data_IF_458586920431
#
_entry.id   IF_458586920431
#
_cell.length_a   1.000
_cell.length_b   1.000
_cell.length_c   1.000
_cell.angle_alpha   90.00
_cell.angle_beta   90.00
_cell.angle_gamma   90.00
#
_symmetry.space_group_name_H-M   'P 1'
#
loop_
_entity.id
_entity.type
_entity.pdbx_description
1 polymer ?
#
# COMPACT_ATOMS: atom_id res chain seq x y z
N UNK A 1 -12.62 -7.81 -32.53
CA UNK A 1 -12.63 -7.45 -30.94
C UNK A 1 -14.19 -7.49 -30.19
N UNK A 2 -14.35 -7.63 -29.36
CA UNK A 2 -15.79 -7.84 -28.93
C UNK A 2 -15.81 -6.29 -28.22
N UNK A 3 -17.00 -5.81 -27.87
CA UNK A 3 -17.57 -4.49 -27.53
C UNK A 3 -17.91 -4.40 -25.30
N UNK A 4 -17.21 -3.99 -24.58
CA UNK A 4 -16.76 -4.11 -23.46
C UNK A 4 -18.37 -3.91 -23.67
N UNK A 5 -18.98 -4.64 -21.95
CA UNK A 5 -20.11 -4.91 -21.76
C UNK A 5 -19.98 -4.39 -20.40
N UNK A 6 -21.40 -3.45 -20.37
CA UNK A 6 -21.41 -3.10 -18.77
C UNK A 6 -22.03 -3.97 -17.94
N UNK A 7 -21.52 -3.93 -16.54
CA UNK A 7 -21.63 -4.64 -15.52
C UNK A 7 -22.20 -3.99 -14.29
N UNK A 8 -23.08 -4.58 -13.76
CA UNK A 8 -23.84 -3.80 -12.51
C UNK A 8 -23.87 -4.66 -10.87
N UNK A 9 -23.48 -4.03 -10.15
CA UNK A 9 -23.54 -4.54 -8.63
C UNK A 9 -24.40 -5.39 -7.87
N UNK A 10 -24.25 -6.18 -7.21
CA UNK A 10 -26.13 -6.35 -6.65
C UNK A 10 -26.69 -5.65 -5.79
N UNK A 11 -27.95 -5.51 -5.18
CA UNK A 11 -28.04 -4.49 -4.93
C UNK A 11 -27.77 -4.47 -3.25
N UNK A 12 -27.47 -3.48 -2.76
CA UNK A 12 -26.96 -2.59 -1.38
C UNK A 12 -28.46 -2.85 -0.57
N UNK A 13 -28.38 -2.60 0.13
CA UNK A 13 -29.50 -2.64 1.65
C UNK A 13 -29.50 -1.18 1.64
N UNK A 14 -30.88 -0.52 1.81
CA UNK A 14 -30.56 1.09 2.01
C UNK A 14 -31.27 1.12 3.69
N UNK A 15 -30.24 0.95 4.91
CA UNK A 15 -30.53 1.05 6.16
C UNK A 15 -30.80 2.07 6.82
N UNK A 16 -30.78 3.40 5.91
CA UNK A 16 -30.69 4.93 6.63
C UNK A 16 -31.84 5.92 5.99
N UNK A 17 -32.71 5.53 4.93
CA UNK A 17 -33.97 6.11 4.49
C UNK A 17 -35.06 5.48 4.66
N UNK A 18 -35.48 5.26 5.57
CA UNK A 18 -36.78 4.58 5.89
C UNK A 18 -36.93 2.88 6.25
N UNK A 19 -38.24 2.57 6.98
CA UNK A 19 -38.26 1.10 6.55
C UNK A 19 -38.55 0.75 5.06
N UNK A 20 -39.49 1.47 4.42
CA UNK A 20 -40.22 1.31 3.41
C UNK A 20 -39.11 1.06 2.58
N UNK A 21 -37.96 1.71 2.33
CA UNK A 21 -36.44 1.53 1.17
C UNK A 21 -35.85 0.63 1.53
N UNK A 22 -36.18 0.01 2.95
CA UNK A 22 -34.93 -1.12 3.43
C UNK A 22 -35.80 -2.65 3.09
N UNK A 23 -36.97 -2.62 3.39
CA UNK A 23 -38.26 -4.02 2.78
C UNK A 23 -37.46 -3.55 1.39
N UNK A 24 -38.11 -2.98 0.12
CA UNK A 24 -37.64 -3.01 -0.86
C UNK A 24 -36.47 -3.03 -1.49
N UNK A 25 -35.20 -2.69 -0.99
CA UNK A 25 -34.11 -3.17 -1.56
C UNK A 25 -33.75 -4.66 -0.76
N UNK A 26 -33.90 -4.74 0.76
CA UNK A 26 -33.94 -6.28 0.74
C UNK A 26 -34.61 -7.27 -0.30
N UNK A 27 -35.86 -6.90 -0.73
CA UNK A 27 -36.77 -7.95 -1.49
C UNK A 27 -35.97 -7.76 -2.91
N UNK A 28 -35.29 -6.36 -3.21
CA UNK A 28 -34.52 -6.61 -4.55
C UNK A 28 -33.72 -7.56 -4.48
N UNK A 29 -32.65 -7.16 -3.47
CA UNK A 29 -31.26 -7.92 -3.39
C UNK A 29 -31.72 -10.00 -3.07
N UNK A 30 -32.68 -10.17 -2.46
CA UNK A 30 -33.34 -11.63 -2.27
C UNK A 30 -33.20 -11.95 -3.61
N UNK A 31 -34.74 -11.07 -4.64
CA UNK A 31 -34.88 -11.81 -5.78
C UNK A 31 -33.47 -11.68 -6.46
N UNK A 32 -32.45 -10.64 -6.88
CA UNK A 32 -31.71 -11.15 -7.84
C UNK A 32 -30.70 -11.85 -7.39
N UNK A 33 -30.57 -12.61 -6.00
CA UNK A 33 -29.67 -14.00 -5.43
C UNK A 33 -30.29 -14.95 -5.86
N UNK A 34 -31.88 -15.46 -5.87
CA UNK A 34 -32.89 -16.37 -6.08
C UNK A 34 -33.23 -16.34 -7.69
N UNK A 35 -32.71 -15.73 -7.90
CA UNK A 35 -32.21 -15.61 -9.86
C UNK A 35 -30.92 -16.03 -10.46
N UNK A 36 -29.82 -15.91 -9.25
CA UNK A 36 -28.64 -16.25 -9.49
C UNK A 36 -28.27 -17.53 -9.21
N UNK A 37 -29.09 -18.19 -8.43
CA UNK A 37 -29.75 -19.52 -8.28
C UNK A 37 -27.53 -20.07 -8.17
N UNK A 38 -27.03 -19.70 -7.37
CA UNK A 38 -25.48 -19.99 -7.32
C UNK A 38 -25.22 -20.57 -5.55
N UNK A 39 -24.93 -22.02 -5.43
CA UNK A 39 -24.34 -22.37 -4.14
C UNK A 39 -23.64 -22.11 -3.25
N UNK A 40 -22.50 -20.77 -3.90
CA UNK A 40 -21.36 -20.68 -3.35
C UNK A 40 -21.33 -19.14 -2.79
N UNK A 41 -22.79 -18.50 -3.17
CA UNK A 41 -23.36 -17.22 -2.95
C UNK A 41 -24.63 -17.29 -1.64
N UNK A 42 -23.92 -17.36 -0.26
CA UNK A 42 -24.68 -17.35 0.42
C UNK A 42 -25.06 -15.65 1.32
N UNK A 43 -26.34 -15.27 2.00
CA UNK A 43 -26.12 -13.38 2.25
C UNK A 43 -25.67 -13.61 4.04
N UNK A 44 -24.92 -12.21 3.68
CA UNK A 44 -23.90 -12.53 4.76
C UNK A 44 -22.32 -12.69 4.24
N UNK A 45 -21.92 -13.27 3.42
CA UNK A 45 -20.54 -13.82 2.85
C UNK A 45 -19.64 -12.12 2.41
N UNK A 46 -18.54 -12.26 2.70
CA UNK A 46 -17.83 -11.16 2.49
C UNK A 46 -17.82 -10.64 0.71
N UNK A 47 -17.77 -12.20 0.35
CA UNK A 47 -18.00 -12.04 -1.15
C UNK A 47 -19.01 -11.21 -2.71
N UNK A 48 -19.93 -10.72 -1.40
CA UNK A 48 -21.52 -10.51 -2.18
C UNK A 48 -20.98 -9.11 -2.84
N UNK A 49 -19.82 -8.18 -2.56
CA UNK A 49 -19.46 -7.10 -2.75
C UNK A 49 -18.79 -6.93 -4.09
N UNK A 50 -18.34 -7.82 -4.44
CA UNK A 50 -17.30 -8.56 -5.61
C UNK A 50 -18.07 -9.13 -6.84
N UNK A 51 -19.92 -9.47 -6.51
CA UNK A 51 -20.16 -9.85 -7.58
C UNK A 51 -21.22 -9.01 -8.42
N UNK A 52 -21.40 -9.42 -9.41
CA UNK A 52 -21.36 -8.50 -11.01
C UNK A 52 -22.22 -8.71 -11.71
N UNK A 53 -23.48 -8.38 -12.52
CA UNK A 53 -24.18 -8.87 -13.50
C UNK A 53 -23.97 -8.54 -14.50
N UNK A 54 -23.70 -8.99 -16.03
CA UNK A 54 -23.71 -8.68 -16.96
C UNK A 54 -24.70 -7.44 -17.68
N UNK A 55 -25.07 -6.25 -18.36
CA UNK A 55 -26.12 -6.20 -19.14
C UNK A 55 -26.88 -6.92 -20.02
N UNK A 56 -26.73 -8.18 -20.20
CA UNK A 56 -27.68 -9.14 -21.27
C UNK A 56 -28.48 -9.42 -20.31
N UNK A 57 -28.47 -9.85 -18.72
CA UNK A 57 -29.46 -10.12 -18.23
C UNK A 57 -30.48 -9.43 -17.94
N UNK A 58 -30.83 -8.20 -18.47
CA UNK A 58 -31.81 -6.90 -18.40
C UNK A 58 -32.06 -6.76 -19.81
N UNK A 59 -33.43 -6.96 -20.02
CA UNK A 59 -34.09 -5.97 -21.11
C UNK A 59 -33.18 -5.29 -22.02
N UNK A 60 -33.60 -4.17 -20.64
CA UNK A 60 -33.05 -2.70 -21.23
C UNK A 60 -32.11 -2.76 -20.91
N UNK A 61 -31.00 -3.87 -21.00
CA UNK A 61 -29.78 -3.28 -21.00
C UNK A 61 -29.04 -2.80 -19.28
N UNK A 62 -29.74 -2.21 -18.82
CA UNK A 62 -29.68 -1.98 -17.41
C UNK A 62 -30.75 -2.17 -16.09
N UNK A 63 -30.47 -2.36 -15.11
CA UNK A 63 -31.44 -2.39 -14.08
C UNK A 63 -32.58 -1.47 -13.62
N UNK A 64 -33.81 -1.81 -13.37
CA UNK A 64 -34.90 -0.18 -13.31
C UNK A 64 -34.37 0.26 -11.92
N UNK A 65 -35.25 1.06 -11.75
CA UNK A 65 -35.28 2.05 -10.29
C UNK A 65 -35.40 0.94 -9.41
N UNK A 66 -35.39 1.23 -8.53
CA UNK A 66 -35.62 0.34 -6.94
C UNK A 66 -36.95 0.20 -7.02
N UNK A 67 -37.46 1.34 -6.74
CA UNK A 67 -38.97 1.18 -6.40
C UNK A 67 -40.16 0.88 -7.25
N UNK A 68 -39.53 0.80 -8.55
CA UNK A 68 -40.06 0.34 -9.90
C UNK A 68 -39.85 -1.14 -9.76
N UNK A 69 -41.08 -1.86 -8.66
CA UNK A 69 -41.04 -3.26 -8.22
C UNK A 69 -42.09 -4.01 -9.95
N UNK A 70 -42.87 -2.90 -10.37
CA UNK A 70 -43.53 -3.85 -11.08
C UNK A 70 -43.05 -4.00 -12.67
N UNK A 71 -41.74 -3.16 -12.89
CA UNK A 71 -40.58 -2.84 -13.94
C UNK A 71 -40.11 -4.62 -14.50
N UNK A 72 -39.93 -5.22 -15.55
CA UNK A 72 -39.47 -6.39 -15.76
C UNK A 72 -37.77 -6.37 -15.58
N UNK A 73 -37.24 -5.30 -15.85
CA UNK A 73 -35.63 -5.08 -15.10
C UNK A 73 -34.93 -4.53 -14.25
N UNK A 74 -36.71 -4.86 -12.88
CA UNK A 74 -36.38 -4.36 -11.31
C UNK A 74 -35.38 -5.70 -11.13
N UNK A 75 -35.30 -7.24 -11.58
CA UNK A 75 -34.25 -8.13 -11.43
C UNK A 75 -34.17 -8.68 -12.76
N UNK A 76 -32.63 -9.25 -12.75
CA UNK A 76 -32.23 -9.84 -13.87
C UNK A 76 -33.37 -11.13 -14.30
N UNK A 77 -33.42 -11.24 -15.66
CA UNK A 77 -34.97 -11.62 -16.37
C UNK A 77 -34.44 -12.83 -17.55
N UNK A 78 -32.85 -12.37 -18.15
CA UNK A 78 -33.12 -12.98 -19.53
C UNK A 78 -31.80 -13.81 -18.98
N UNK A 79 -31.50 -14.86 -20.26
CA UNK A 79 -30.26 -16.02 -20.40
C UNK A 79 -29.76 -16.40 -18.90
N UNK A 80 -30.46 -16.41 -18.18
CA UNK A 80 -30.12 -17.29 -16.64
C UNK A 80 -30.32 -19.03 -17.00
N UNK A 81 -28.92 -19.51 -16.61
CA UNK A 81 -28.65 -21.13 -17.55
C UNK A 81 -29.19 -22.11 -16.58
N UNK A 82 -30.85 -22.03 -16.54
CA UNK A 82 -31.95 -22.88 -16.06
C UNK A 82 -31.92 -23.52 -16.87
N UNK A 83 -31.27 -24.90 -17.14
CA UNK A 83 -31.64 -25.78 -17.81
C UNK A 83 -30.60 -27.14 -17.35
N UNK A 84 -31.19 -27.92 -16.87
CA UNK A 84 -30.93 -29.76 -16.46
C UNK A 84 -30.30 -30.38 -15.40
N UNK A 85 -30.65 -30.76 -14.50
CA UNK A 85 -30.00 -32.30 -13.92
C UNK A 85 -28.76 -32.90 -14.74
N UNK A 86 -28.02 -33.39 -14.35
CA UNK A 86 -27.00 -34.27 -14.98
C UNK A 86 -25.70 -33.49 -15.28
N UNK A 87 -24.12 -33.39 -14.48
CA UNK A 87 -23.41 -34.30 -14.45
C UNK A 87 -22.47 -33.36 -14.03
N UNK A 88 -22.18 -34.35 -12.86
CA UNK A 88 -20.34 -34.24 -12.12
C UNK A 88 -19.37 -34.02 -12.74
N UNK A 89 -19.03 -33.38 -13.76
CA UNK A 89 -18.14 -32.89 -14.24
C UNK A 89 -17.17 -31.43 -14.10
N UNK A 90 -16.69 -31.87 -13.21
CA UNK A 90 -15.73 -30.60 -12.79
C UNK A 90 -15.40 -29.19 -12.89
N UNK A 91 -16.05 -28.47 -12.12
CA UNK A 91 -15.57 -27.05 -11.55
C UNK A 91 -14.33 -26.85 -12.03
N UNK A 92 -14.15 -25.85 -13.05
CA UNK A 92 -12.67 -25.42 -13.33
C UNK A 92 -12.08 -26.11 -12.40
N UNK A 93 -10.96 -26.02 -12.07
CA UNK A 93 -9.93 -25.93 -11.25
C UNK A 93 -9.17 -24.76 -11.14
N UNK A 94 -8.87 -24.51 -10.21
CA UNK A 94 -8.09 -23.54 -10.07
C UNK A 94 -6.15 -23.60 -11.27
N UNK A 95 -5.63 -24.73 -11.74
CA UNK A 95 -5.04 -24.72 -12.65
C UNK A 95 -4.97 -24.48 -14.04
N UNK A 96 -6.70 -24.45 -14.39
CA UNK A 96 -7.06 -24.15 -15.65
C UNK A 96 -6.55 -22.59 -16.27
N UNK A 97 -7.16 -21.71 -15.01
CA UNK A 97 -6.92 -20.29 -15.29
C UNK A 97 -4.93 -20.09 -15.08
N UNK A 98 -4.37 -20.88 -14.37
CA UNK A 98 -2.81 -20.67 -14.19
C UNK A 98 -1.80 -21.17 -15.45
N UNK A 99 -2.63 -22.58 -15.87
CA UNK A 99 -2.23 -23.32 -17.69
C UNK A 99 -2.79 -22.04 -18.58
N UNK A 100 -3.62 -21.29 -18.99
CA UNK A 100 -4.31 -20.16 -19.99
C UNK A 100 -3.31 -18.91 -19.79
N UNK A 101 -2.91 -18.77 -18.72
CA UNK A 101 -1.96 -17.57 -18.42
C UNK A 101 -0.11 -18.06 -18.71
N UNK A 102 0.21 -18.94 -18.54
CA UNK A 102 1.32 -19.72 -19.24
C UNK A 102 1.48 -20.29 -20.81
N UNK A 103 0.21 -20.26 -21.16
CA UNK A 103 -0.10 -20.30 -22.15
C UNK A 103 0.05 -19.02 -23.45
N UNK A 104 -0.62 -17.76 -22.47
CA UNK A 104 0.01 -16.23 -23.57
C UNK A 104 1.24 -15.96 -23.27
N UNK A 105 2.45 -16.48 -22.89
CA UNK A 105 4.14 -16.12 -22.58
C UNK A 105 4.52 -16.97 -23.58
N UNK A 106 4.08 -18.02 -24.25
CA UNK A 106 5.06 -18.71 -25.64
C UNK A 106 4.34 -18.68 -26.44
N UNK A 107 5.56 -17.60 -27.65
CA UNK A 107 5.21 -17.85 -28.93
C UNK A 107 6.74 -17.34 -29.31
N UNK A 108 6.73 -17.59 -30.54
CA UNK A 108 7.57 -18.83 -30.98
C UNK A 108 9.40 -19.00 -31.27
N UNK A 109 10.21 -19.90 -31.13
CA UNK A 109 11.42 -20.26 -31.66
C UNK A 109 11.58 -19.82 -32.53
N UNK A 110 12.92 -18.83 -32.82
CA UNK A 110 13.42 -18.59 -34.25
C UNK A 110 14.59 -19.22 -34.07
N UNK A 111 14.63 -20.37 -35.14
CA UNK A 111 15.67 -21.44 -35.56
C UNK A 111 16.91 -20.20 -35.64
N UNK A 112 18.18 -21.46 -35.46
CA UNK A 112 19.18 -21.19 -35.81
C UNK A 112 20.28 -20.22 -36.62
N UNK A 113 21.95 -19.70 -36.52
CA UNK A 113 22.77 -20.72 -36.86
C UNK A 113 23.94 -19.80 -36.57
N UNK A 114 25.35 -21.05 -36.30
CA UNK A 114 25.70 -21.41 -35.54
C UNK A 114 27.54 -20.72 -35.83
N UNK A 115 28.17 -20.27 -34.58
CA UNK A 115 29.91 -20.10 -34.51
C UNK A 115 29.83 -19.73 -33.13
N UNK A 116 30.76 -20.22 -32.21
CA UNK A 116 32.11 -21.11 -32.23
C UNK A 116 33.44 -20.41 -31.97
N UNK A 117 33.77 -20.78 -30.38
CA UNK A 117 35.13 -20.37 -30.40
C UNK A 117 35.01 -20.71 -28.51
N UNK A 118 36.48 -22.58 -28.29
CA UNK A 118 36.92 -22.15 -28.03
C UNK A 118 37.09 -22.06 -26.12
N UNK A 119 37.00 -23.72 -25.64
CA UNK A 119 37.32 -23.82 -24.20
C UNK A 119 38.35 -23.62 -23.93
N UNK A 120 37.88 -23.25 -22.68
CA UNK A 120 39.44 -22.46 -21.94
C UNK A 120 39.27 -22.84 -20.52
N UNK A 121 39.70 -24.71 -20.53
CA UNK A 121 40.50 -24.65 -18.84
C UNK A 121 40.75 -24.31 -18.03
N UNK A 122 40.16 -23.98 -16.89
CA UNK A 122 40.66 -23.49 -15.93
C UNK A 122 40.34 -24.48 -14.55
N UNK A 123 41.47 -25.12 -14.03
CA UNK A 123 41.11 -25.63 -13.04
C UNK A 123 40.46 -25.10 -11.36
N UNK A 124 40.01 -25.34 -10.27
CA UNK A 124 39.85 -25.08 -9.60
C UNK A 124 40.25 -24.25 -8.35
N UNK A 125 40.51 -23.05 -8.25
CA UNK A 125 40.65 -21.98 -7.11
C UNK A 125 39.93 -22.16 -5.97
N UNK A 126 40.43 -22.73 -4.58
CA UNK A 126 40.00 -22.36 -3.96
C UNK A 126 39.49 -20.93 -3.00
N UNK A 127 38.45 -20.38 -2.94
CA UNK A 127 38.08 -19.37 -1.98
C UNK A 127 37.55 -20.12 -0.58
N UNK A 128 38.82 -19.75 0.62
CA UNK A 128 38.20 -20.32 1.68
C UNK A 128 37.43 -18.95 1.97
N UNK A 129 36.07 -19.18 3.68
CA UNK A 129 35.88 -18.35 4.17
C UNK A 129 34.90 -19.12 5.12
N UNK A 130 35.70 -20.58 5.74
CA UNK A 130 34.99 -20.35 6.83
C UNK A 130 34.68 -19.86 7.96
N UNK A 131 33.64 -19.66 8.07
CA UNK A 131 32.93 -19.08 9.61
C UNK A 131 32.75 -20.35 10.25
N UNK A 132 33.76 -20.77 11.51
CA UNK A 132 33.62 -21.68 12.61
C UNK A 132 32.34 -21.32 13.09
N UNK A 133 31.32 -22.41 13.32
CA UNK A 133 29.77 -22.17 14.30
C UNK A 133 30.40 -22.01 16.05
N UNK A 134 29.89 -21.02 16.02
CA UNK A 134 29.92 -20.63 17.60
C UNK A 134 29.63 -21.89 18.09
N UNK A 135 30.36 -21.96 19.36
CA UNK A 135 29.62 -23.37 20.11
C UNK A 135 28.35 -22.87 20.81
N UNK A 136 27.63 -23.89 20.76
CA UNK A 136 26.28 -24.17 21.28
C UNK A 136 25.78 -24.09 22.50
N UNK A 137 27.48 -23.45 23.29
CA UNK A 137 26.66 -23.75 25.07
C UNK A 137 27.64 -22.24 25.70
N UNK A 138 27.64 -21.04 24.39
CA UNK A 138 27.56 -19.85 24.91
C UNK A 138 26.01 -19.31 25.75
N UNK A 139 25.13 -19.75 25.95
CA UNK A 139 24.05 -19.34 26.61
C UNK A 139 23.64 -20.26 27.62
N UNK A 140 24.92 -20.28 28.39
CA UNK A 140 24.49 -20.29 30.05
C UNK A 140 23.95 -19.37 30.86
N UNK A 141 22.54 -19.44 31.68
CA UNK A 141 21.93 -18.71 32.35
C UNK A 141 22.62 -17.64 33.02
N UNK A 142 22.37 -15.95 32.45
CA UNK A 142 22.75 -14.60 33.23
C UNK A 142 21.62 -14.76 34.43
N UNK A 143 21.38 -14.85 35.09
CA UNK A 143 20.15 -14.45 35.86
C UNK A 143 19.78 -13.26 36.19
N UNK A 144 19.73 -12.77 35.37
CA UNK A 144 18.95 -11.02 34.72
C UNK A 144 17.46 -11.11 35.65
N UNK A 145 17.92 -11.34 37.13
CA UNK A 145 16.31 -10.54 38.01
C UNK A 145 16.27 -9.40 37.66
N UNK A 146 17.41 -8.60 37.99
CA UNK A 146 17.60 -7.23 38.37
C UNK A 146 17.32 -6.24 37.10
N UNK A 147 17.19 -6.53 35.71
CA UNK A 147 16.53 -5.67 34.24
C UNK A 147 15.32 -5.95 34.49
N UNK A 148 15.06 -6.78 34.69
CA UNK A 148 13.04 -6.81 34.03
C UNK A 148 12.47 -5.63 35.07
N UNK A 149 12.70 -5.60 36.58
CA UNK A 149 12.37 -4.28 37.10
C UNK A 149 12.51 -3.11 36.55
N UNK A 150 13.65 -2.76 35.87
CA UNK A 150 13.00 -1.40 34.98
C UNK A 150 12.58 -1.36 33.78
N UNK A 151 12.23 -2.71 32.99
CA UNK A 151 11.55 -2.61 31.73
C UNK A 151 10.04 -2.80 32.27
N UNK A 152 9.62 -3.45 33.30
CA UNK A 152 8.07 -2.96 33.93
C UNK A 152 8.03 -2.08 34.66
N UNK A 153 9.13 -1.32 35.29
CA UNK A 153 8.32 0.42 35.42
C UNK A 153 8.57 1.41 34.11
N UNK A 154 8.92 1.50 33.26
CA UNK A 154 8.88 1.95 32.72
C UNK A 154 7.37 1.69 31.75
N UNK A 155 6.87 0.35 31.45
CA UNK A 155 5.78 0.44 30.80
C UNK A 155 4.78 0.74 31.63
N UNK A 156 4.68 0.50 33.27
CA UNK A 156 3.78 0.84 34.53
C UNK A 156 3.50 2.99 33.99
N UNK A 157 4.83 3.14 34.10
CA UNK A 157 4.54 4.77 33.92
C UNK A 157 4.03 5.33 32.64
N UNK A 158 3.85 4.90 31.58
CA UNK A 158 3.34 5.05 30.09
C UNK A 158 1.96 4.66 29.97
N UNK A 159 0.90 3.58 30.79
CA UNK A 159 -0.35 3.26 31.03
C UNK A 159 -1.19 4.72 31.61
N UNK A 160 -0.53 5.25 32.26
CA UNK A 160 -1.24 6.45 33.16
C UNK A 160 -1.49 7.35 32.28
N UNK A 161 -1.27 8.03 31.15
CA UNK A 161 -1.33 8.49 30.44
C UNK A 161 -2.64 8.14 29.08
N UNK A 162 -3.65 7.16 29.40
CA UNK A 162 -4.65 7.12 28.17
C UNK A 162 -5.32 8.21 27.84
N UNK A 163 -5.05 8.59 26.51
CA UNK A 163 -6.04 9.40 25.70
C UNK A 163 -5.36 8.17 24.22
N UNK A 164 -6.80 7.78 24.29
CA UNK A 164 -6.78 6.91 23.12
C UNK A 164 -6.00 6.55 22.31
N UNK A 165 -4.77 6.45 22.23
CA UNK A 165 -3.61 5.53 20.83
C UNK A 165 -3.94 4.66 20.35
N UNK A 166 -4.71 4.73 19.03
CA UNK A 166 -5.42 3.73 17.98
C UNK A 166 -4.06 3.40 17.05
N UNK A 167 -4.45 1.97 16.88
CA UNK A 167 -3.02 1.44 16.43
C UNK A 167 -3.01 2.09 14.90
N UNK A 168 -1.73 2.62 14.19
CA UNK A 168 -1.82 3.29 12.80
C UNK A 168 -1.00 2.23 11.63
N UNK A 169 -1.87 1.16 11.91
CA UNK A 169 -2.19 0.21 9.49
C UNK A 169 -2.99 1.10 9.66
N UNK A 170 -2.91 2.28 8.95
CA UNK A 170 -3.46 2.93 7.85
C UNK A 170 -3.34 1.82 6.52
N UNK A 171 -4.07 1.07 6.10
CA UNK A 171 -4.34 0.33 4.82
C UNK A 171 -5.26 1.19 4.06
N UNK A 172 -4.79 1.96 3.15
CA UNK A 172 -5.24 2.35 2.10
C UNK A 172 -5.69 1.34 1.04
N UNK A 173 -7.04 0.87 0.98
CA UNK A 173 -7.49 0.23 0.08
C UNK A 173 -7.70 1.12 -0.93
N UNK A 174 -7.02 0.85 -2.05
CA UNK A 174 -6.97 1.34 -3.49
C UNK A 174 -8.00 0.34 -4.41
N UNK A 175 -9.55 0.53 -4.85
CA UNK A 175 -9.93 0.02 -5.65
C UNK A 175 -11.15 1.23 -6.54
N UNK A 176 -10.46 2.08 -7.09
CA UNK A 176 -11.24 2.65 -8.76
C UNK A 176 -12.73 3.30 -8.77
N UNK A 177 -12.78 4.14 -9.33
CA UNK A 177 -12.52 4.11 -11.13
C UNK A 177 -11.63 5.74 -11.22
N UNK A 178 -10.55 6.68 -12.16
CA UNK A 178 -10.48 7.42 -12.74
C UNK A 178 -11.25 7.80 -13.16
N UNK A 179 -11.50 9.55 -13.08
CA UNK A 179 -11.59 10.28 -13.84
C UNK A 179 -11.01 10.41 -15.25
N UNK A 180 -12.21 9.98 -16.54
CA UNK A 180 -11.51 10.49 -18.00
C UNK A 180 -11.18 11.93 -18.16
N UNK A 181 -9.68 12.30 -17.92
CA UNK A 181 -9.06 13.20 -18.63
C UNK A 181 -8.48 12.57 -19.52
N UNK A 182 -8.76 12.97 -20.97
CA UNK A 182 -8.28 12.98 -22.13
C UNK A 182 -6.96 13.83 -22.17
N UNK A 183 -6.27 13.06 -22.31
CA UNK A 183 -5.04 13.50 -23.46
C UNK A 183 -4.58 14.85 -22.91
N UNK A 184 -3.51 15.22 -22.04
CA UNK A 184 -2.68 16.57 -21.91
C UNK A 184 -1.23 15.59 -21.87
N UNK A 185 -0.74 15.88 -23.01
CA UNK A 185 0.63 15.57 -22.91
C UNK A 185 1.26 17.34 -22.67
N UNK A 186 2.04 17.21 -20.92
CA UNK A 186 2.04 17.88 -20.37
C UNK A 186 2.10 17.85 -18.99
N UNK A 187 3.06 17.66 -18.44
CA UNK A 187 3.20 17.83 -16.93
C UNK A 187 3.44 19.41 -16.27
N UNK A 188 2.12 20.17 -16.91
CA UNK A 188 2.00 21.31 -16.09
C UNK A 188 2.31 21.27 -14.58
N UNK A 189 2.91 21.56 -13.55
CA UNK A 189 2.77 21.90 -12.28
C UNK A 189 2.53 23.17 -12.49
N UNK A 190 1.75 23.98 -13.04
CA UNK A 190 0.98 25.27 -12.20
C UNK A 190 -0.43 25.42 -11.59
N UNK A 191 -0.48 25.80 -10.29
CA UNK A 191 -1.56 26.08 -10.01
C UNK A 191 -2.19 27.52 -10.77
N UNK A 192 -3.01 27.67 -11.13
CA UNK A 192 -3.61 28.46 -11.83
C UNK A 192 -3.32 29.99 -10.73
N UNK A 193 -3.40 31.55 -11.06
CA UNK A 193 -3.18 32.41 -10.39
C UNK A 193 -4.30 32.61 -9.53
N UNK A 194 -5.68 32.29 -10.34
CA UNK A 194 -6.52 31.96 -9.42
C UNK A 194 -6.48 31.06 -8.39
N UNK A 195 -6.22 29.64 -8.42
CA UNK A 195 -5.96 28.97 -7.30
C UNK A 195 -5.31 29.06 -5.73
N UNK A 196 -4.02 29.73 -6.33
CA UNK A 196 -3.48 31.39 -5.46
C UNK A 196 -4.21 31.89 -4.95
N UNK A 197 -4.65 32.50 -5.68
CA UNK A 197 -5.76 34.17 -5.04
C UNK A 197 -6.77 33.66 -4.20
N UNK A 198 -7.20 32.43 -4.33
CA UNK A 198 -8.74 31.88 -3.69
C UNK A 198 -7.85 31.46 -2.53
N UNK A 199 -6.53 30.45 -2.56
CA UNK A 199 -6.21 30.35 -0.84
C UNK A 199 -5.55 31.46 -0.65
N UNK A 200 -5.08 32.45 -0.67
CA UNK A 200 -5.15 33.66 -0.01
C UNK A 200 -6.23 34.63 0.36
N UNK A 201 -7.01 34.22 -0.45
CA UNK A 201 -8.24 34.96 0.17
C UNK A 201 -8.97 34.30 1.22
N UNK A 202 -9.12 32.99 1.10
CA UNK A 202 -9.78 32.38 2.76
C UNK A 202 -8.75 32.52 3.98
N UNK A 203 -7.19 32.66 3.43
CA UNK A 203 -6.46 32.68 4.65
C UNK A 203 -6.58 34.55 5.18
N UNK A 204 -7.54 35.37 4.38
CA UNK A 204 -8.01 36.62 4.52
C UNK A 204 -8.87 36.06 5.91
N UNK A 205 -9.96 35.12 5.13
CA UNK A 205 -11.31 35.25 5.95
C UNK A 205 -10.78 34.28 6.84
N UNK A 206 -10.11 33.47 7.39
CA UNK A 206 -9.79 32.73 8.62
C UNK A 206 -8.73 33.58 9.63
N UNK A 207 -7.74 34.64 9.09
CA UNK A 207 -7.50 35.53 10.33
C UNK A 207 -8.30 36.79 10.37
N UNK A 208 -9.04 36.96 10.38
CA UNK A 208 -9.93 38.14 10.50
C UNK A 208 -9.19 39.84 10.00
N UNK A 209 -7.87 39.28 9.46
CA UNK A 209 -7.95 41.00 8.52
C UNK A 209 -8.10 41.06 7.34
N UNK A 210 -8.90 41.80 7.03
CA UNK A 210 -8.96 42.31 5.27
C UNK A 210 -8.23 42.67 5.24
N UNK A 211 -7.60 42.90 3.80
CA UNK A 211 -6.90 44.14 2.94
C UNK A 211 -7.54 45.44 2.38
N UNK A 212 -7.05 45.87 3.21
CA UNK A 212 -7.36 47.46 3.09
C UNK A 212 -7.03 47.97 1.63
N UNK A 213 -8.39 47.88 0.66
CA UNK A 213 -8.30 48.26 -0.64
C UNK A 213 -8.55 49.20 -0.59
N UNK A 214 -7.84 50.65 -1.08
CA UNK A 214 -8.50 52.06 -1.41
C UNK A 214 -9.41 52.07 -2.71
N UNK A 215 -10.92 52.40 -2.34
CA UNK A 215 -11.60 52.56 -4.21
C UNK A 215 -11.77 53.78 -4.38
N UNK A 216 -10.76 54.49 -5.26
CA UNK A 216 -10.97 55.70 -5.43
C UNK A 216 -12.12 55.66 -7.07
N UNK A 217 -13.18 55.96 -7.37
CA UNK A 217 -14.19 55.47 -8.15
C UNK A 217 -14.36 55.79 -9.60
N UNK A 218 -15.16 55.23 -10.28
CA UNK A 218 -15.68 55.80 -11.51
C UNK A 218 -16.65 54.71 -11.65
N UNK A 219 -17.87 55.63 -12.32
CA UNK A 219 -19.00 55.02 -12.80
C UNK A 219 -19.42 54.36 -14.31
N UNK A 220 -20.75 53.67 -14.11
CA UNK A 220 -22.19 52.99 -14.63
C UNK A 220 -21.94 52.88 -16.12
N UNK A 221 -22.52 51.36 -16.06
CA UNK A 221 -23.00 51.04 -17.82
C UNK A 221 -22.04 49.76 -18.06
N UNK A 222 -22.61 49.14 -18.60
CA UNK A 222 -23.65 47.87 -19.20
C UNK A 222 -23.71 46.41 -18.95
N UNK A 223 -24.55 45.88 -19.28
CA UNK A 223 -25.51 44.65 -18.75
C UNK A 223 -24.92 43.35 -18.62
N UNK A 224 -25.54 42.71 -17.76
CA UNK A 224 -24.99 41.08 -17.27
C UNK A 224 -24.91 40.18 -18.40
N UNK A 225 -23.87 39.79 -19.13
CA UNK A 225 -23.49 38.86 -19.74
C UNK A 225 -24.11 37.19 -18.82
N UNK A 226 -24.23 36.61 -19.05
CA UNK A 226 -24.60 35.27 -18.47
C UNK A 226 -23.34 34.31 -18.33
N UNK A 227 -22.25 34.71 -17.12
CA UNK A 227 -20.97 34.20 -16.75
C UNK A 227 -21.69 33.03 -16.13
N UNK A 228 -21.46 32.33 -16.77
CA UNK A 228 -21.72 30.69 -16.33
C UNK A 228 -20.61 30.92 -14.92
N UNK A 229 -20.62 31.19 -14.12
CA UNK A 229 -19.62 30.69 -12.80
C UNK A 229 -19.51 29.10 -12.89
N UNK A 230 -18.11 28.63 -14.33
CA UNK A 230 -17.47 27.04 -13.21
C UNK A 230 -17.39 27.16 -11.81
N UNK A 231 -18.33 26.56 -10.76
CA UNK A 231 -17.93 26.58 -9.67
C UNK A 231 -16.72 25.47 -9.47
N UNK A 232 -15.50 26.16 -9.40
CA UNK A 232 -14.34 25.48 -8.88
C UNK A 232 -14.35 25.04 -7.45
N UNK A 233 -14.80 23.70 -7.83
CA UNK A 233 -15.00 22.85 -6.26
C UNK A 233 -13.89 23.16 -5.22
N UNK A 234 -14.51 23.36 -4.32
CA UNK A 234 -13.51 23.68 -3.53
C UNK A 234 -12.54 22.63 -2.94
N UNK A 235 -11.63 22.44 -3.17
CA UNK A 235 -10.38 21.77 -3.00
C UNK A 235 -10.34 21.98 -1.49
N UNK A 236 -10.34 20.99 -0.37
CA UNK A 236 -9.86 21.06 0.67
C UNK A 236 -8.21 20.16 0.68
N UNK A 237 -7.98 21.12 1.59
CA UNK A 237 -6.20 20.86 1.79
C UNK A 237 -5.82 19.11 1.98
N UNK A 238 -6.64 18.24 2.17
CA UNK A 238 -6.81 16.63 2.57
C UNK A 238 -6.69 16.18 0.86
N UNK A 239 -7.67 17.18 0.07
CA UNK A 239 -7.97 16.81 -1.20
C UNK A 239 -6.79 16.93 -2.15
N UNK A 240 -6.26 18.14 -1.52
CA UNK A 240 -4.95 18.69 -2.46
C UNK A 240 -3.70 17.79 -2.12
N UNK A 241 -3.48 17.30 -0.86
CA UNK A 241 -2.52 16.28 -0.28
C UNK A 241 -3.05 14.65 -1.18
N UNK A 242 -3.86 14.24 -0.96
CA UNK A 242 -3.84 13.07 -2.06
C UNK A 242 -3.68 13.29 -3.63
N UNK A 243 -3.71 14.45 -4.13
CA UNK A 243 -4.18 14.50 -5.53
C UNK A 243 -2.06 14.34 -5.67
N UNK A 244 -1.56 15.09 -4.74
CA UNK A 244 -0.48 15.28 -4.74
C UNK A 244 0.45 13.61 -4.58
N UNK A 245 0.21 13.08 -3.70
CA UNK A 245 0.31 11.63 -3.58
C UNK A 245 -0.07 10.87 -4.68
N UNK A 246 -1.40 11.34 -5.60
CA UNK A 246 -1.96 10.40 -6.43
C UNK A 246 -0.60 10.69 -7.68
N UNK A 247 -0.11 11.73 -7.72
CA UNK A 247 0.58 12.21 -9.15
C UNK A 247 2.23 11.34 -8.50
N UNK A 248 2.40 11.81 -7.39
CA UNK A 248 3.60 10.95 -6.98
C UNK A 248 3.72 9.35 -7.12
N UNK A 249 2.86 8.43 -6.84
CA UNK A 249 2.87 7.30 -7.04
C UNK A 249 2.12 6.83 -8.45
N UNK A 250 1.96 7.73 -9.17
CA UNK A 250 1.72 7.48 -10.79
C UNK A 250 2.93 7.56 -11.69
N UNK A 251 3.77 8.65 -11.01
CA UNK A 251 5.30 9.00 -11.77
C UNK A 251 5.91 7.76 -11.27
N UNK A 252 5.69 7.06 -9.63
CA UNK A 252 6.45 6.32 -9.33
C UNK A 252 6.25 4.83 -10.18
N UNK A 253 5.25 4.70 -10.82
CA UNK A 253 4.87 3.52 -11.33
C UNK A 253 5.68 3.40 -12.77
N UNK A 254 5.51 4.62 -13.19
CA UNK A 254 6.18 4.87 -14.40
C UNK A 254 7.40 4.57 -14.84
N UNK A 255 7.94 4.20 -13.52
CA UNK A 255 9.44 3.94 -13.90
C UNK A 255 9.94 2.83 -13.19
N UNK A 256 10.58 2.10 -14.45
CA UNK A 256 11.12 0.55 -14.06
C UNK A 256 12.55 0.89 -13.98
N UNK A 257 12.72 -0.20 -12.87
CA UNK A 257 14.47 -0.19 -13.04
C UNK A 257 14.79 0.47 -11.53
N UNK A 258 14.05 1.09 -10.82
CA UNK A 258 14.91 1.48 -9.75
C UNK A 258 15.15 0.83 -8.75
N UNK A 259 15.39 -0.73 -8.48
CA UNK A 259 16.00 -1.71 -8.00
C UNK A 259 17.32 -1.28 -8.05
N UNK A 260 17.61 -1.37 -9.57
CA UNK A 260 18.96 -1.18 -9.73
C UNK A 260 19.70 0.02 -9.58
N UNK A 261 19.60 1.08 -9.03
CA UNK A 261 20.14 1.97 -8.39
C UNK A 261 21.03 1.83 -7.35
N UNK A 262 21.96 2.30 -6.82
CA UNK A 262 22.50 2.39 -5.92
C UNK A 262 21.20 3.43 -4.37
N UNK A 263 21.42 2.74 -3.06
CA UNK A 263 21.08 3.55 -2.49
C UNK A 263 21.04 4.85 -1.99
N UNK A 264 22.46 5.49 -2.53
CA UNK A 264 22.77 6.93 -2.62
C UNK A 264 22.26 7.61 -4.16
N UNK A 265 22.11 7.08 -4.89
CA UNK A 265 22.10 7.74 -6.12
C UNK A 265 20.19 7.64 -5.86
N UNK A 266 19.27 6.26 -5.53
CA UNK A 266 18.01 6.89 -5.44
C UNK A 266 17.21 7.57 -4.40
N UNK A 267 18.19 8.53 -3.42
CA UNK A 267 18.10 9.43 -2.29
C UNK A 267 18.16 10.70 -3.32
N UNK A 268 19.28 10.59 -4.39
CA UNK A 268 19.23 12.31 -4.86
C UNK A 268 18.47 12.12 -5.90
N UNK A 269 17.75 11.00 -6.78
CA UNK A 269 16.72 10.89 -7.85
C UNK A 269 15.65 11.32 -7.02
N UNK A 270 15.55 10.64 -5.82
CA UNK A 270 13.60 11.08 -5.20
C UNK A 270 14.07 12.05 -4.44
N UNK A 271 15.01 12.98 -4.11
CA UNK A 271 14.64 14.10 -4.19
C UNK A 271 15.03 15.48 -5.18
N UNK A 272 15.20 15.25 -6.22
CA UNK A 272 15.48 15.78 -7.55
C UNK A 272 14.00 15.80 -8.35
N UNK A 273 13.48 14.39 -8.60
CA UNK A 273 12.05 14.31 -9.23
C UNK A 273 11.14 13.92 -8.56
N UNK A 274 11.05 13.31 -7.45
CA UNK A 274 10.08 12.83 -6.76
C UNK A 274 9.66 14.15 -5.36
N UNK A 275 10.18 14.07 -4.83
CA UNK A 275 10.63 15.38 -3.22
C UNK A 275 9.15 16.68 -4.08
N UNK A 276 9.67 17.14 -4.95
CA UNK A 276 9.12 17.72 -6.28
C UNK A 276 7.35 18.14 -6.13
N UNK A 277 7.17 16.34 -6.36
CA UNK A 277 5.78 16.56 -6.74
C UNK A 277 5.35 16.45 -5.85
N UNK A 278 5.14 15.77 -4.38
CA UNK A 278 5.25 15.48 -3.11
C UNK A 278 4.72 16.96 -2.86
N UNK A 279 5.50 17.65 -2.84
CA UNK A 279 5.43 18.82 -1.76
C UNK A 279 4.95 19.82 -2.23
N UNK A 280 4.48 19.76 -3.75
CA UNK A 280 4.35 20.98 -4.36
C UNK A 280 3.22 21.89 -3.66
N UNK A 281 3.15 23.08 -3.18
CA UNK A 281 2.50 23.66 -2.80
C UNK A 281 2.32 23.37 -0.90
N UNK A 282 3.18 22.64 -0.45
CA UNK A 282 3.33 22.36 0.96
C UNK A 282 3.52 23.52 2.12
N UNK A 283 4.04 24.79 1.39
CA UNK A 283 4.32 25.74 1.72
C UNK A 283 3.18 26.63 2.36
N UNK A 284 2.33 26.53 1.52
CA UNK A 284 0.92 27.52 1.38
C UNK A 284 -0.23 26.16 2.77
N UNK A 285 0.43 25.38 2.67
CA UNK A 285 -0.99 24.84 3.34
C UNK A 285 -0.63 24.14 4.67
N UNK A 286 0.91 23.61 5.11
CA UNK A 286 1.38 23.50 6.56
C UNK A 286 0.85 23.59 7.84
N UNK A 287 0.72 24.71 7.83
CA UNK A 287 -0.07 25.35 8.88
C UNK A 287 -1.48 24.44 9.14
N UNK A 288 -1.86 23.92 8.67
CA UNK A 288 -3.10 23.63 8.32
C UNK A 288 -3.51 22.29 7.79
N UNK A 289 -2.03 21.40 7.97
CA UNK A 289 -2.22 19.97 7.42
C UNK A 289 -2.58 19.54 9.10
N UNK A 290 -3.45 18.36 9.20
CA UNK A 290 -3.94 17.39 10.05
C UNK A 290 -2.47 16.51 10.26
N UNK A 291 -3.00 15.72 11.30
CA UNK A 291 -1.65 14.63 11.50
C UNK A 291 -2.04 13.52 10.58
N UNK A 292 -3.05 13.26 10.26
CA UNK A 292 -3.24 12.12 9.07
C UNK A 292 -2.84 12.75 7.74
N UNK A 293 -2.98 14.25 7.20
CA UNK A 293 -2.16 14.69 6.16
C UNK A 293 -0.51 14.32 6.20
N UNK A 294 -0.20 14.44 7.53
CA UNK A 294 1.30 14.20 7.90
C UNK A 294 1.30 13.10 7.11
N UNK A 295 0.54 11.84 7.85
CA UNK A 295 0.87 10.43 7.30
C UNK A 295 0.85 10.24 6.22
N UNK A 296 0.23 10.73 5.49
CA UNK A 296 -0.33 10.77 3.62
C UNK A 296 0.58 10.88 2.88
N UNK A 297 1.35 12.18 3.29
CA UNK A 297 2.91 12.75 2.92
C UNK A 297 3.80 12.43 3.38
N UNK A 298 4.21 11.88 4.11
CA UNK A 298 5.16 10.91 4.66
C UNK A 298 5.32 9.85 4.06
N UNK A 299 3.88 8.81 3.89
CA UNK A 299 4.23 7.69 3.48
C UNK A 299 5.09 7.45 1.60
N UNK A 300 5.37 8.46 0.96
CA UNK A 300 5.43 8.65 -0.17
C UNK A 300 7.31 8.23 -0.01
N UNK A 301 7.90 8.60 0.87
CA UNK A 301 9.38 8.40 1.30
C UNK A 301 9.44 6.91 0.75
N UNK A 302 9.03 6.49 2.49
CA UNK A 302 8.88 4.73 2.30
C UNK A 302 8.36 4.11 1.05
N UNK A 303 7.66 4.46 0.51
CA UNK A 303 6.65 3.65 -1.09
C UNK A 303 7.75 3.67 -2.13
N UNK A 304 8.65 5.06 -2.16
CA UNK A 304 9.78 4.92 -3.13
C UNK A 304 10.76 4.16 -2.89
N UNK A 305 11.11 3.88 -1.53
CA UNK A 305 12.56 3.26 -1.21
C UNK A 305 12.29 1.82 -1.11
N UNK A 306 10.93 1.61 -0.49
CA UNK A 306 10.35 0.09 -0.58
C UNK A 306 10.20 -0.67 -2.22
N UNK A 307 10.32 0.28 -3.18
CA UNK A 307 10.40 -0.03 -4.79
C UNK A 307 11.79 0.19 -5.26
N UNK A 308 12.56 0.71 -4.30
CA UNK A 308 14.47 0.78 -4.75
C UNK A 308 15.09 -0.53 -4.11
N UNK A 309 14.33 -0.75 -2.96
CA UNK A 309 14.66 -2.02 -2.16
C UNK A 309 14.51 -3.55 -2.90
N UNK A 310 13.08 -2.99 -3.34
CA UNK A 310 12.53 -4.00 -3.90
C UNK A 310 11.54 -5.18 -3.14
N UNK A 311 11.28 -4.61 -2.23
CA UNK A 311 10.55 -5.55 -0.77
C UNK A 311 9.08 -4.95 -1.27
N UNK A 312 8.14 -5.83 -0.71
CA UNK A 312 6.70 -5.44 -0.66
C UNK A 312 6.29 -4.29 -0.24
N UNK A 313 5.23 -3.72 -0.86
CA UNK A 313 4.34 -2.66 -0.66
C UNK A 313 3.68 -2.63 1.10
N UNK A 314 3.52 -3.93 1.74
CA UNK A 314 3.36 -4.35 2.58
C UNK A 314 3.74 -4.21 4.14
N UNK A 315 5.28 -3.46 3.84
CA UNK A 315 6.41 -4.06 4.86
C UNK A 315 6.44 -2.98 5.96
N UNK A 316 6.05 -2.55 7.04
CA UNK A 316 6.47 -2.12 7.95
C UNK A 316 7.60 -0.46 6.91
N UNK A 317 7.48 0.73 7.31
CA UNK A 317 7.52 1.79 6.97
C UNK A 317 8.58 2.39 7.45
N UNK A 318 8.76 2.30 9.28
CA UNK A 318 9.64 2.13 10.03
C UNK A 318 11.04 1.20 9.58
N UNK A 319 10.87 -0.10 9.23
CA UNK A 319 12.10 -0.59 8.80
C UNK A 319 12.68 -0.47 7.62
N UNK A 320 11.99 0.60 6.74
CA UNK A 320 12.31 0.99 5.25
C UNK A 320 13.62 2.49 5.98
N UNK A 321 13.08 2.91 7.07
CA UNK A 321 13.81 4.17 7.18
C UNK A 321 14.86 3.95 7.55
N UNK A 322 15.03 2.76 8.82
CA UNK A 322 16.34 2.23 9.70
C UNK A 322 17.11 1.42 8.70
N UNK A 323 16.16 0.79 7.61
CA UNK A 323 17.73 0.25 6.60
C UNK A 323 18.07 1.45 5.40
N UNK A 324 17.57 2.52 5.70
CA UNK A 324 17.81 3.76 4.21
C UNK A 324 18.67 4.68 5.18
N UNK A 325 18.82 4.36 6.25
CA UNK A 325 19.47 5.59 7.14
C UNK A 325 18.90 6.62 6.68
N UNK A 326 17.38 7.32 6.79
CA UNK A 326 17.19 8.66 6.10
C UNK A 326 16.02 9.15 7.49
N UNK A 327 16.17 10.38 7.34
CA UNK A 327 14.83 10.87 8.13
C UNK A 327 13.94 10.97 7.44
N UNK A 328 12.97 11.97 8.37
CA UNK A 328 11.07 11.73 8.16
C UNK A 328 11.30 12.54 6.83
N UNK A 329 10.06 12.48 5.82
CA UNK A 329 10.33 13.11 4.68
C UNK A 329 9.68 14.72 5.20
N UNK A 330 8.54 14.40 5.87
CA UNK A 330 8.31 15.61 6.65
C UNK A 330 9.09 16.73 7.31
N UNK A 331 10.40 16.14 8.08
CA UNK A 331 10.74 16.69 8.65
C UNK A 331 11.71 17.26 8.05
N UNK A 332 12.72 16.60 6.61
CA UNK A 332 13.19 16.92 6.08
C UNK A 332 12.39 18.46 4.93
N UNK A 333 11.27 18.21 4.67
CA UNK A 333 10.17 19.76 4.11
C UNK A 333 9.83 20.68 5.42
N UNK A 334 10.36 20.46 6.24
CA UNK A 334 10.41 21.71 7.62
C UNK A 334 11.48 21.84 7.50
N UNK A 335 12.73 21.32 7.76
CA UNK A 335 13.45 21.95 7.38
C UNK A 335 14.12 22.73 5.98
N UNK A 336 13.70 22.03 4.73
CA UNK A 336 14.26 22.61 3.72
C UNK A 336 13.59 24.02 3.21
N UNK A 337 12.39 24.08 3.97
CA UNK A 337 11.58 25.46 3.49
C UNK A 337 11.19 26.16 4.73
N UNK A 338 12.10 25.73 5.87
CA UNK A 338 11.91 26.73 7.27
C UNK A 338 10.84 26.55 7.49
N UNK A 339 9.48 25.70 7.56
CA UNK A 339 8.31 25.84 8.23
C UNK A 339 8.24 25.58 9.76
N UNK A 340 7.25 26.13 10.28
CA UNK A 340 7.09 26.09 11.48
C UNK A 340 6.09 24.78 11.91
N UNK A 341 6.66 24.53 13.23
CA UNK A 341 6.75 23.69 14.37
C UNK A 341 5.30 23.62 14.64
N UNK A 342 4.44 23.22 13.94
CA UNK A 342 2.58 22.80 14.25
C UNK A 342 2.57 22.16 15.34
N UNK A 343 1.06 22.24 15.72
CA UNK A 343 1.12 20.92 17.17
C UNK A 343 0.74 19.44 16.06
N UNK A 344 0.10 19.34 15.08
CA UNK A 344 -0.23 18.32 14.49
C UNK A 344 1.24 17.73 13.86
N UNK A 345 2.40 18.66 13.54
CA UNK A 345 3.45 17.95 13.16
C UNK A 345 4.08 17.17 14.09
N UNK A 346 4.37 18.17 15.55
CA UNK A 346 4.99 17.23 16.54
C UNK A 346 4.14 16.58 16.99
N UNK A 347 3.11 16.39 17.41
CA UNK A 347 1.98 14.91 17.29
C UNK A 347 2.86 14.02 16.31
N UNK A 348 2.62 13.88 15.08
CA UNK A 348 2.70 13.46 14.18
C UNK A 348 4.30 12.47 14.44
N UNK A 349 5.09 13.81 14.54
CA UNK A 349 6.49 13.22 14.45
C UNK A 349 7.04 12.37 15.91
N UNK A 350 6.29 12.96 17.31
CA UNK A 350 6.66 12.36 18.30
C UNK A 350 6.00 10.74 18.07
N UNK A 351 4.70 10.74 17.81
CA UNK A 351 4.18 9.07 17.53
C UNK A 351 5.03 8.32 16.64
N UNK A 352 5.57 8.69 15.72
CA UNK A 352 6.35 8.40 14.63
C UNK A 352 8.02 7.64 15.12
N UNK A 353 8.62 8.80 15.91
CA UNK A 353 9.66 8.64 16.23
C UNK A 353 9.61 7.38 17.40
N UNK A 354 8.70 6.64 18.23
CA UNK A 354 8.25 6.15 18.84
C UNK A 354 8.15 4.90 18.56
N UNK A 355 7.71 4.42 17.24
CA UNK A 355 7.59 3.80 16.80
C UNK A 355 9.04 3.38 16.15
N UNK A 356 9.37 3.95 15.67
CA UNK A 356 10.85 3.56 14.95
C UNK A 356 11.62 3.25 16.40
N UNK A 357 11.47 3.49 17.30
CA UNK A 357 12.36 2.87 18.62
C UNK A 357 12.14 1.78 18.99
N UNK A 358 10.99 1.39 19.25
CA UNK A 358 10.11 0.19 19.01
C UNK A 358 10.59 -0.69 18.45
N UNK A 359 10.65 -0.51 17.18
CA UNK A 359 11.25 -1.79 15.91
C UNK A 359 12.64 -1.29 15.65
N UNK A 360 13.80 -0.73 16.81
CA UNK A 360 14.89 -0.60 16.52
C UNK A 360 15.54 -1.57 17.31
N UNK A 361 15.23 -2.81 17.59
CA UNK A 361 15.33 -3.90 18.41
C UNK A 361 16.47 -4.25 18.11
N UNK A 362 16.81 -5.16 18.89
CA UNK A 362 18.61 -6.35 19.09
C UNK A 362 18.01 -7.07 17.69
N UNK A 363 17.29 -7.86 17.25
CA UNK A 363 17.33 -8.85 16.61
C UNK A 363 17.40 -8.08 15.00
N UNK A 364 17.09 -6.48 14.91
CA UNK A 364 16.85 -6.27 13.56
C UNK A 364 18.09 -5.74 13.27
N UNK A 365 18.71 -5.20 14.37
CA UNK A 365 20.42 -4.74 14.07
C UNK A 365 21.36 -5.63 13.96
N UNK A 366 21.32 -7.01 14.03
CA UNK A 366 21.93 -7.94 13.71
C UNK A 366 21.82 -8.78 12.80
N UNK A 367 20.73 -8.25 11.75
CA UNK A 367 20.19 -8.28 10.24
C UNK A 367 21.45 -8.50 9.53
N UNK A 368 21.75 -9.38 7.87
CA UNK A 368 22.89 -9.05 7.15
C UNK A 368 22.58 -7.61 6.39
N UNK A 369 21.49 -7.52 6.50
CA UNK A 369 21.54 -5.51 6.00
C UNK A 369 21.38 -4.38 6.80
N UNK A 370 21.74 -4.48 8.16
CA UNK A 370 22.23 -3.80 9.03
C UNK A 370 23.74 -3.88 9.17
N UNK A 371 24.15 -5.08 8.95
CA UNK A 371 25.78 -5.51 8.95
C UNK A 371 26.22 -5.35 8.28
N UNK A 372 25.76 -5.14 6.54
CA UNK A 372 26.75 -4.94 5.69
C UNK A 372 25.95 -3.93 4.27
N UNK A 373 26.96 -3.19 3.69
CA UNK A 373 25.88 -1.82 3.56
C UNK A 373 26.62 -2.63 1.56
N UNK A 374 27.12 -3.85 1.09
CA UNK A 374 26.90 -4.50 0.01
C UNK A 374 25.64 -4.24 -0.82
N UNK A 375 24.57 -4.19 -0.50
CA UNK A 375 23.59 -4.57 -0.98
C UNK A 375 22.75 -3.04 -0.91
N UNK A 376 23.39 -1.97 -0.87
CA UNK A 376 22.96 -0.56 -0.78
C UNK A 376 23.90 -0.39 -2.26
N UNK A 377 24.48 -1.12 -2.85
CA UNK A 377 25.29 -1.23 -4.33
C UNK A 377 24.71 -1.36 -5.17
N UNK A 378 24.95 -0.58 -6.25
CA UNK A 378 24.10 -0.86 -7.62
C UNK A 378 24.26 -1.97 -8.71
N UNK A 379 23.15 -2.71 -9.04
CA UNK A 379 22.73 -3.78 -9.72
C UNK A 379 23.06 -4.53 -8.53
N UNK A 380 23.22 -4.95 -7.32
CA UNK A 380 22.79 -5.66 -6.13
C UNK A 380 21.43 -6.98 -6.22
N UNK A 381 21.61 -8.13 -7.07
CA UNK A 381 20.67 -8.87 -7.45
C UNK A 381 19.79 -9.32 -6.11
N UNK A 382 20.91 -9.65 -4.90
CA UNK A 382 20.60 -10.11 -3.94
C UNK A 382 19.79 -8.63 -2.81
N UNK A 383 19.53 -8.13 -3.12
CA UNK A 383 19.47 -6.30 -2.49
C UNK A 383 17.69 -7.13 -1.68
N UNK A 384 16.65 -7.73 -2.64
CA UNK A 384 15.82 -7.57 -1.91
C UNK A 384 15.16 -8.98 -1.23
N UNK A 385 16.30 -9.71 -0.67
CA UNK A 385 16.52 -11.19 -0.10
C UNK A 385 16.85 -10.21 1.43
N UNK A 386 18.09 -9.59 1.42
CA UNK A 386 18.63 -8.99 2.79
C UNK A 386 17.50 -7.95 3.35
N UNK A 387 16.96 -6.73 2.60
CA UNK A 387 16.09 -6.20 2.79
C UNK A 387 14.74 -6.80 3.40
N UNK A 388 14.13 -7.58 2.59
CA UNK A 388 12.95 -8.84 2.90
C UNK A 388 13.26 -9.25 4.01
N UNK A 389 14.43 -9.51 4.00
CA UNK A 389 15.11 -10.80 5.97
C UNK A 389 14.94 -9.62 6.90
N UNK A 390 15.38 -8.52 6.59
CA UNK A 390 16.06 -8.04 8.19
C UNK A 390 14.51 -7.32 8.38
N UNK A 391 12.88 -6.78 7.18
CA UNK A 391 12.25 -6.16 7.52
C UNK A 391 11.13 -7.29 7.84
N UNK A 392 10.95 -9.06 7.59
CA UNK A 392 10.14 -9.83 7.79
C UNK A 392 10.81 -10.96 9.07
N UNK A 393 11.76 -11.00 8.38
CA UNK A 393 12.71 -12.73 9.00
C UNK A 393 12.62 -13.70 8.41
N UNK A 394 11.45 -13.80 7.30
CA UNK A 394 11.13 -14.80 6.65
C UNK A 394 10.24 -15.81 7.67
N UNK A 395 9.32 -15.20 8.76
CA UNK A 395 9.27 -15.97 9.81
C UNK A 395 8.10 -16.78 9.62
N UNK A 396 7.21 -16.85 8.63
CA UNK A 396 6.15 -17.53 7.82
C UNK A 396 6.53 -18.48 6.81
N UNK A 397 7.58 -18.99 6.51
CA UNK A 397 7.94 -19.92 6.14
C UNK A 397 8.52 -21.57 7.20
N UNK A 398 8.93 -20.54 8.35
CA UNK A 398 9.27 -21.57 8.97
C UNK A 398 8.88 -21.83 10.37
N UNK A 399 7.84 -21.35 10.59
CA UNK A 399 6.76 -20.87 12.10
C UNK A 399 5.65 -22.46 11.48
N UNK A 400 5.76 -23.18 12.70
CA UNK A 400 4.24 -24.38 12.47
C UNK A 400 2.73 -23.71 12.24
N UNK A 401 2.57 -22.42 12.83
CA UNK A 401 1.46 -21.65 12.95
C UNK A 401 0.89 -21.46 11.86
N UNK A 402 1.86 -20.79 10.19
CA UNK A 402 1.72 -20.54 9.25
C UNK A 402 1.06 -21.85 8.49
N UNK A 403 0.88 -22.95 8.96
CA UNK A 403 0.22 -24.41 8.24
C UNK A 403 -1.00 -24.49 8.14
N UNK A 404 -1.78 -24.18 9.74
CA UNK A 404 -2.85 -23.85 9.51
C UNK A 404 -3.28 -22.55 9.35
N UNK A 405 -4.36 -22.10 8.89
CA UNK A 405 -5.25 -20.99 7.98
C UNK A 405 -4.86 -19.77 8.07
N UNK A 406 -4.33 -19.37 9.38
CA UNK A 406 -3.53 -17.75 9.20
C UNK A 406 -1.63 -17.98 9.16
N UNK A 407 -1.66 -16.92 8.04
CA UNK A 407 0.04 -17.13 7.95
C UNK A 407 0.41 -15.72 8.79
N UNK A 408 1.60 -16.73 9.79
CA UNK A 408 1.80 -16.27 10.98
C UNK A 408 2.87 -15.30 10.14
N UNK A 409 2.77 -14.11 10.03
CA UNK A 409 3.73 -12.84 9.65
C UNK A 409 4.67 -11.98 10.44
N UNK A 410 3.51 -12.08 11.58
CA UNK A 410 4.04 -11.39 12.95
C UNK A 410 4.34 -12.43 13.83
N UNK A 411 5.76 -12.29 14.14
CA UNK A 411 6.18 -13.50 15.43
C UNK A 411 5.78 -13.33 16.82
N UNK A 412 4.67 -14.24 17.40
CA UNK A 412 5.61 -14.01 18.76
C UNK A 412 5.89 -14.95 19.22
N UNK A 413 7.04 -14.41 20.12
CA UNK A 413 8.04 -15.15 20.64
C UNK A 413 7.36 -16.11 21.71
N UNK A 414 6.13 -15.75 22.31
CA UNK A 414 5.83 -17.02 23.17
C UNK A 414 5.09 -18.02 22.96
N UNK A 415 4.35 -17.98 21.31
CA UNK A 415 3.34 -19.10 21.05
C UNK A 415 4.33 -19.54 19.66
N UNK A 416 5.28 -18.81 19.05
CA UNK A 416 5.66 -19.22 17.64
C UNK A 416 6.34 -20.38 17.80
N UNK A 417 6.48 -21.39 17.11
CA UNK A 417 7.68 -22.83 17.20
C UNK A 417 7.89 -23.21 15.59
N UNK A 418 9.53 -23.19 15.74
CA UNK A 418 10.02 -23.60 14.38
C UNK A 418 9.93 -24.69 13.78
N UNK A 419 9.76 -24.87 12.53
CA UNK A 419 9.44 -26.62 11.64
C UNK A 419 10.57 -26.76 11.80
N UNK A 420 11.61 -26.67 11.29
CA UNK A 420 13.43 -26.64 11.25
C UNK A 420 13.86 -27.50 12.42
N UNK A 421 13.85 -26.94 13.88
CA UNK A 421 14.23 -27.45 14.85
C UNK A 421 12.85 -27.74 15.75
N UNK A 422 12.10 -27.08 16.05
CA UNK A 422 10.86 -27.13 17.44
C UNK A 422 11.34 -26.20 18.17
N UNK A 423 12.40 -25.82 18.12
CA UNK A 423 12.40 -24.64 19.30
C UNK A 423 11.07 -23.49 19.13
N UNK A 424 11.05 -22.66 20.30
CA UNK A 424 10.23 -21.26 20.49
C UNK A 424 11.15 -20.03 19.28
N UNK A 425 10.42 -19.55 18.41
CA UNK A 425 11.15 -18.98 16.90
C UNK A 425 10.47 -17.14 17.02
N UNK A 426 11.03 -16.13 17.48
CA UNK A 426 10.87 -14.77 16.87
C UNK A 426 10.98 -14.55 15.28
N UNK A 427 11.18 -13.66 15.01
CA UNK A 427 10.96 -12.62 13.80
C UNK A 427 12.12 -13.31 13.04
N UNK A 428 13.34 -12.97 13.93
CA UNK A 428 14.64 -13.25 13.42
C UNK A 428 15.14 -14.95 13.31
N UNK A 429 14.34 -15.82 13.77
CA UNK A 429 15.33 -17.15 14.20
C UNK A 429 15.59 -17.94 13.21
N UNK A 430 15.08 -17.36 12.08
CA UNK A 430 16.26 -18.09 10.68
C UNK A 430 17.96 -17.76 10.57
N UNK A 431 18.12 -17.03 11.55
CA UNK A 431 19.50 -16.58 11.57
C UNK A 431 20.62 -17.80 12.37
N UNK A 432 19.85 -17.83 13.54
CA UNK A 432 20.55 -18.57 14.91
C UNK A 432 20.02 -20.15 14.45
N UNK A 433 19.01 -20.55 13.52
CA UNK A 433 18.02 -21.89 13.82
C UNK A 433 19.57 -22.66 13.43
N UNK A 434 19.82 -23.52 13.96
CA UNK A 434 20.83 -24.84 14.28
C UNK A 434 20.12 -25.32 12.97
N UNK A 435 19.14 -25.87 12.78
CA UNK A 435 18.97 -26.33 11.57
C UNK A 435 18.16 -26.28 10.58
N UNK A 436 19.41 -24.91 10.06
CA UNK A 436 18.64 -24.09 9.08
C UNK A 436 20.00 -24.91 7.95
N UNK A 437 19.16 -25.38 6.84
CA UNK A 437 20.59 -26.42 5.84
C UNK A 437 20.96 -25.28 4.40
N UNK A 438 19.43 -24.75 4.14
CA UNK A 438 19.24 -23.50 3.05
C UNK A 438 19.64 -22.19 3.43
N UNK A 439 20.40 -21.66 2.35
CA UNK A 439 20.58 -20.22 2.24
C UNK A 439 19.09 -19.31 2.10
N UNK A 440 19.45 -17.83 2.62
CA UNK A 440 18.18 -16.83 2.75
C UNK A 440 17.77 -16.93 1.71
N UNK A 441 18.36 -16.63 0.58
CA UNK A 441 17.75 -16.72 -0.42
C UNK A 441 16.64 -17.95 -1.43
N UNK A 442 16.86 -19.03 -0.82
CA UNK A 442 16.07 -19.93 -1.29
C UNK A 442 14.68 -20.00 -0.11
N UNK A 443 14.44 -19.33 1.10
CA UNK A 443 13.60 -19.05 1.56
C UNK A 443 12.65 -17.23 1.25
N UNK A 444 13.01 -16.61 0.20
CA UNK A 444 13.22 -15.51 -0.41
C UNK A 444 12.10 -15.82 -1.51
N UNK A 445 12.82 -16.80 -2.32
CA UNK A 445 11.71 -17.72 -3.66
C UNK A 445 10.43 -17.80 -3.30
N UNK A 446 10.35 -18.46 -1.78
CA UNK A 446 9.00 -18.70 -1.17
C UNK A 446 8.10 -18.11 -0.57
N UNK A 447 8.58 -16.93 -0.57
CA UNK A 447 7.69 -15.67 -0.07
C UNK A 447 6.87 -14.78 -1.02
N UNK A 448 7.34 -15.36 -2.48
CA UNK A 448 6.74 -14.21 -3.37
C UNK A 448 5.06 -15.05 -4.05
#
# INVERSE_FOLDING_TARGET
>A
MRPAKRTFSLPTILLHQGEDDRKISSDRRAAWLAIINRTDIKDGSRSLKNIRVCEDHFLGKKPSYYRDVTNVDWKPSVNLGGDCERESQKASTRNSRYLRRMKRHRSPEVHSAPNGHKLIKSTPSNSPNDQKPIPADAYKAVDVKGEIELEENLVEELMENEEECVPFDFELSAEKDPLSCQNDVGCQTELSGEDIDFMNHERSKMTGKQPVVKKEGYSDDLAPENNVIQKSAVVSFTDHIDKRVGKFIKALNEHSDLSQLSLECAKRLFEIKFSPIASYGVEIIWEYLSVEDFAKLENVKPRYFKKVMGCSKYNKNTYVYLLADEELFVSDLRKKHNLPETENYQKFCRTYKAELKLHYDYGFKNTPAMNDDGWKQPLCEERRVFCSFAMHGFHNQICKFSDDRNQCFEANRYSCVCKLCGAKCGQWHLLICPQRIRPLIDYARLSD
#
